data_IF_998821400639
#
_entry.id   IF_998821400639
#
_cell.length_a   1.000
_cell.length_b   1.000
_cell.length_c   1.000
_cell.angle_alpha   90.00
_cell.angle_beta   90.00
_cell.angle_gamma   90.00
#
_symmetry.space_group_name_H-M   'P 1'
#
loop_
_entity.id
_entity.type
_entity.pdbx_description
1 polymer ?
#
# COMPACT_ATOMS: atom_id res chain seq x y z
N UNK A 1 5.58 -21.68 -7.47
CA UNK A 1 4.77 -21.14 -8.06
C UNK A 1 4.93 -19.54 -6.89
N UNK A 2 5.54 -18.80 -8.03
CA UNK A 2 5.50 -17.54 -6.64
C UNK A 2 4.19 -16.45 -7.14
N UNK A 3 3.73 -16.14 -5.59
CA UNK A 3 2.61 -15.21 -6.19
C UNK A 3 2.96 -13.49 -5.87
N UNK A 4 2.64 -12.85 -6.47
CA UNK A 4 2.77 -11.11 -6.75
C UNK A 4 1.77 -10.82 -5.41
N UNK A 5 2.29 -9.87 -5.17
CA UNK A 5 1.27 -9.19 -4.18
C UNK A 5 1.99 -7.48 -3.80
N UNK A 6 0.38 -6.61 -4.08
CA UNK A 6 1.06 -5.36 -4.01
C UNK A 6 1.30 -4.48 -2.69
N UNK A 7 2.52 -4.04 -2.33
CA UNK A 7 3.14 -3.77 -1.50
C UNK A 7 2.83 -1.71 -1.21
N UNK A 8 2.38 -1.35 -0.23
CA UNK A 8 2.31 0.19 0.31
C UNK A 8 3.70 0.05 1.13
N UNK A 9 4.36 0.76 1.11
CA UNK A 9 5.44 0.82 2.41
C UNK A 9 4.78 1.84 3.68
N UNK A 10 4.24 2.73 3.50
CA UNK A 10 3.46 3.48 3.96
C UNK A 10 4.43 4.57 4.62
N UNK A 11 3.66 5.32 5.53
CA UNK A 11 4.86 6.62 5.73
C UNK A 11 5.30 6.50 7.64
N UNK A 12 6.08 7.45 7.75
CA UNK A 12 7.02 7.38 9.14
C UNK A 12 6.97 6.01 9.73
N UNK A 13 6.85 5.64 10.83
CA UNK A 13 7.02 4.14 11.20
C UNK A 13 6.85 2.97 10.00
N UNK A 14 5.86 3.42 9.28
CA UNK A 14 5.94 2.11 8.16
C UNK A 14 6.65 1.91 7.58
N UNK A 15 7.91 2.27 6.67
CA UNK A 15 8.65 1.56 5.89
C UNK A 15 9.97 0.93 7.01
N UNK A 16 9.67 1.32 8.23
CA UNK A 16 10.76 0.33 9.11
C UNK A 16 9.77 -0.88 9.37
N UNK A 17 8.65 -0.81 9.85
CA UNK A 17 8.13 -2.17 9.93
C UNK A 17 7.85 -2.95 8.82
N UNK A 18 7.58 -2.19 7.52
CA UNK A 18 7.74 -3.10 6.86
C UNK A 18 8.53 -3.59 5.87
N UNK A 19 9.93 -2.82 6.32
CA UNK A 19 11.01 -3.56 6.20
C UNK A 19 11.55 -4.84 6.86
N UNK A 20 10.95 -5.09 7.99
CA UNK A 20 10.86 -5.94 8.81
C UNK A 20 10.02 -6.88 8.59
N UNK A 21 9.04 -6.62 8.22
CA UNK A 21 8.21 -7.58 7.80
C UNK A 21 8.65 -8.37 6.36
N UNK A 22 9.08 -7.75 5.33
CA UNK A 22 9.68 -8.41 4.59
C UNK A 22 10.50 -8.84 4.52
N UNK A 23 11.53 -8.89 5.40
CA UNK A 23 12.67 -9.45 5.71
C UNK A 23 12.32 -10.82 6.47
N UNK A 24 11.20 -11.29 7.26
CA UNK A 24 10.31 -12.41 7.91
C UNK A 24 9.66 -13.14 6.75
N UNK A 25 9.16 -12.57 6.40
CA UNK A 25 8.43 -13.32 4.88
C UNK A 25 9.37 -13.80 4.05
N UNK A 26 10.43 -13.31 3.33
CA UNK A 26 11.46 -14.12 2.50
C UNK A 26 12.50 -14.74 3.31
N UNK A 27 12.66 -14.63 4.77
CA UNK A 27 13.21 -15.86 5.44
C UNK A 27 12.47 -16.97 5.83
N UNK A 28 11.22 -17.05 5.54
CA UNK A 28 10.52 -18.03 5.74
C UNK A 28 9.95 -18.33 4.16
N UNK A 29 10.62 -18.23 3.63
CA UNK A 29 10.32 -18.69 2.03
C UNK A 29 9.04 -18.78 1.86
N UNK A 30 8.02 -17.55 1.88
CA UNK A 30 6.97 -17.71 1.45
C UNK A 30 6.45 -17.74 -0.27
N UNK A 31 7.06 -17.47 -0.72
CA UNK A 31 6.97 -17.54 -1.91
C UNK A 31 6.22 -16.36 -2.84
N UNK A 32 6.41 -14.91 -1.92
CA UNK A 32 5.93 -13.76 -2.57
C UNK A 32 6.95 -13.01 -3.50
N UNK A 33 6.37 -12.33 -4.64
CA UNK A 33 7.25 -11.18 -4.89
C UNK A 33 6.06 -10.19 -4.73
N UNK A 34 6.98 -8.94 -4.60
CA UNK A 34 6.62 -8.11 -4.19
C UNK A 34 6.47 -6.67 -5.49
N UNK A 35 4.94 -6.39 -5.73
CA UNK A 35 5.09 -4.99 -6.26
C UNK A 35 4.96 -3.79 -5.72
N UNK A 36 6.36 -2.83 -5.27
CA UNK A 36 5.88 -1.75 -4.94
C UNK A 36 5.26 -0.94 -5.35
N UNK A 37 4.01 0.29 -4.67
CA UNK A 37 3.15 1.22 -5.41
C UNK A 37 2.85 1.97 -4.01
N UNK A 38 2.80 3.20 -4.54
CA UNK A 38 2.44 4.39 -4.00
C UNK A 38 0.95 4.73 -3.37
N UNK A 39 1.01 5.26 -2.28
CA UNK A 39 -0.54 5.73 -1.77
C UNK A 39 -0.06 6.76 -0.78
N UNK A 40 -1.44 8.16 -0.54
CA UNK A 40 -1.19 8.88 0.47
C UNK A 40 -0.45 10.09 0.02
N UNK A 41 0.29 10.64 0.65
CA UNK A 41 1.03 11.97 0.91
C UNK A 41 1.97 11.97 -0.19
N UNK A 42 2.68 10.57 -0.20
CA UNK A 42 3.99 10.49 -1.26
C UNK A 42 3.44 9.93 -2.64
N UNK A 43 2.30 9.50 -2.87
CA UNK A 43 1.56 9.53 -4.05
C UNK A 43 1.01 10.94 -4.71
N UNK A 44 0.70 11.62 -3.40
CA UNK A 44 0.00 12.86 -3.50
C UNK A 44 1.34 14.03 -4.46
N UNK A 45 2.46 13.75 -3.73
CA UNK A 45 3.34 14.67 -3.89
C UNK A 45 4.12 14.43 -5.27
N UNK A 46 3.97 13.25 -5.97
CA UNK A 46 4.67 12.35 -6.71
C UNK A 46 3.50 12.17 -7.82
N UNK A 47 2.10 12.23 -7.82
CA UNK A 47 1.71 12.05 -9.09
C UNK A 47 0.40 13.55 -8.78
N UNK A 48 0.01 14.06 -7.84
CA UNK A 48 -1.23 14.57 -7.81
C UNK A 48 -2.60 14.21 -6.89
N UNK A 49 -2.33 12.46 -6.95
CA UNK A 49 -3.23 12.11 -6.70
C UNK A 49 -3.13 11.08 -5.43
N UNK A 50 -4.12 10.82 -4.08
CA UNK A 50 -3.55 10.07 -3.06
C UNK A 50 -3.99 9.20 -3.17
N UNK A 51 -4.23 8.50 -4.66
CA UNK A 51 -4.76 6.94 -4.74
C UNK A 51 -4.29 7.02 -5.95
N UNK A 52 -3.05 6.86 -6.93
CA UNK A 52 -2.99 6.53 -8.44
C UNK A 52 -3.63 5.46 -9.25
N UNK A 53 -4.03 5.50 -10.35
CA UNK A 53 -5.02 4.37 -11.04
C UNK A 53 -4.22 3.37 -10.85
N UNK A 54 -3.04 3.75 -10.98
CA UNK A 54 -2.13 2.32 -11.41
C UNK A 54 -1.87 1.78 -9.76
N UNK A 55 -2.22 2.16 -8.88
CA UNK A 55 -2.19 1.94 -7.73
C UNK A 55 -3.15 0.80 -7.46
N UNK A 56 -4.04 1.11 -7.85
CA UNK A 56 -5.93 0.79 -7.75
C UNK A 56 -5.81 -0.49 -8.78
N UNK A 57 -5.01 -0.36 -10.38
CA UNK A 57 -5.29 -1.44 -10.76
C UNK A 57 -4.29 -2.94 -10.78
N UNK A 58 -2.82 -2.13 -9.97
CA UNK A 58 -2.09 -3.47 -9.22
C UNK A 58 -2.89 -4.33 -7.85
N UNK A 59 -3.36 -3.39 -7.03
CA UNK A 59 -4.27 -3.75 -6.02
C UNK A 59 -5.28 -4.88 -6.75
N UNK A 60 -6.45 -4.16 -8.01
CA UNK A 60 -7.16 -5.12 -8.50
C UNK A 60 -6.58 -6.79 -8.97
N UNK A 61 -5.65 -6.90 -9.69
CA UNK A 61 -4.85 -7.31 -10.41
C UNK A 61 -4.06 -8.45 -9.48
N UNK A 62 -3.64 -8.01 -8.42
CA UNK A 62 -2.54 -8.98 -7.39
C UNK A 62 -3.93 -9.15 -6.54
N UNK A 63 -5.20 -9.17 -5.94
CA UNK A 63 -6.05 -9.13 -5.13
C UNK A 63 -5.41 -9.53 -3.38
N UNK A 64 -4.10 -9.14 -3.53
CA UNK A 64 -3.60 -9.15 -2.39
C UNK A 64 -2.74 -7.67 -1.70
N UNK A 65 -3.19 -7.03 -0.81
CA UNK A 65 -2.32 -5.72 -0.47
C UNK A 65 -1.57 -6.03 0.92
N UNK A 66 -0.36 -5.85 0.82
CA UNK A 66 0.60 -5.45 1.72
C UNK A 66 0.32 -3.88 2.22
N UNK A 67 -0.29 -3.31 3.24
CA UNK A 67 0.03 -1.85 3.08
C UNK A 67 0.68 -1.11 4.73
N UNK A 68 1.56 -0.74 4.59
CA UNK A 68 2.06 0.10 5.83
C UNK A 68 0.84 1.14 6.65
N UNK A 69 1.03 1.95 7.46
CA UNK A 69 0.46 2.88 7.96
C UNK A 69 0.63 4.07 7.04
N UNK A 70 -0.88 4.90 6.84
CA UNK A 70 -0.71 5.95 5.62
C UNK A 70 -1.56 6.93 6.21
N UNK A 71 -0.93 7.81 6.61
CA UNK A 71 -1.15 9.33 7.13
C UNK A 71 -2.51 9.72 6.36
N UNK A 72 -3.43 9.78 6.86
CA UNK A 72 -4.83 11.13 6.78
C UNK A 72 -4.62 12.75 7.29
N UNK A 73 -4.38 13.39 5.89
CA UNK A 73 -4.42 15.12 6.26
C UNK A 73 -5.63 14.97 6.97
N UNK A 74 -5.26 15.92 8.69
CA UNK A 74 -6.93 16.49 9.29
C UNK A 74 -7.39 17.70 8.61
N UNK A 75 -8.53 18.00 8.63
CA UNK A 75 -8.94 19.12 8.69
C UNK A 75 -8.97 19.71 6.59
N UNK A 76 -8.66 19.29 5.90
CA UNK A 76 -8.51 19.41 4.64
C UNK A 76 -9.66 19.20 3.53
N UNK A 77 -10.52 18.17 4.31
CA UNK A 77 -12.07 17.64 3.56
C UNK A 77 -11.24 16.58 2.76
N UNK A 78 -9.95 15.77 2.77
CA UNK A 78 -10.04 14.34 2.38
C UNK A 78 -10.39 13.60 2.63
N UNK A 79 -10.73 12.09 2.23
CA UNK A 79 -11.39 11.45 2.73
C UNK A 79 -10.19 10.55 3.07
N UNK A 80 -10.08 9.87 3.69
CA UNK A 80 -8.90 8.79 4.70
C UNK A 80 -9.30 7.83 3.54
N UNK A 81 -7.50 8.07 3.16
CA UNK A 81 -7.07 6.26 2.59
C UNK A 81 -7.49 5.53 2.67
N UNK A 82 -7.29 4.92 4.04
CA UNK A 82 -7.54 3.73 4.83
C UNK A 82 -9.63 3.33 4.38
N UNK A 83 -10.37 4.09 4.88
CA UNK A 83 -11.29 4.30 4.66
C UNK A 83 -12.07 3.56 2.97
N UNK A 84 -11.23 5.13 1.87
CA UNK A 84 -11.19 4.70 0.48
C UNK A 84 -11.44 3.06 -0.16
N UNK A 85 -10.02 2.59 0.53
CA UNK A 85 -9.24 1.33 -0.12
C UNK A 85 -9.96 0.02 0.46
N UNK A 86 -11.03 0.41 1.83
CA UNK A 86 -11.74 -0.51 2.55
C UNK A 86 -13.31 -0.66 1.27
N UNK A 87 -13.51 0.70 1.30
CA UNK A 87 -15.14 0.57 0.62
C UNK A 87 -14.83 0.61 -0.99
N UNK A 88 -13.76 0.70 -1.80
CA UNK A 88 -13.73 0.52 -3.00
C UNK A 88 -13.47 -0.99 -3.25
N UNK A 89 -12.81 -1.88 -2.69
CA UNK A 89 -12.50 -2.87 -2.64
C UNK A 89 -13.64 -4.18 -1.67
N UNK A 90 -14.85 -3.59 -0.73
CA UNK A 90 -15.93 -4.01 -0.10
C UNK A 90 -15.05 -5.02 0.68
N UNK A 91 -13.71 -4.34 1.94
CA UNK A 91 -13.10 -4.68 2.95
C UNK A 91 -13.60 -4.41 4.17
#
# INVERSE_FOLDING_TARGET
MSTIISVIPGVGIGREIMTATLRVLDALDAGLEYEFVEAGLAALENTGELIPQETLDSITNRRVLLKGPLTTPVGKGFRSINVTLRKQFDL
#
